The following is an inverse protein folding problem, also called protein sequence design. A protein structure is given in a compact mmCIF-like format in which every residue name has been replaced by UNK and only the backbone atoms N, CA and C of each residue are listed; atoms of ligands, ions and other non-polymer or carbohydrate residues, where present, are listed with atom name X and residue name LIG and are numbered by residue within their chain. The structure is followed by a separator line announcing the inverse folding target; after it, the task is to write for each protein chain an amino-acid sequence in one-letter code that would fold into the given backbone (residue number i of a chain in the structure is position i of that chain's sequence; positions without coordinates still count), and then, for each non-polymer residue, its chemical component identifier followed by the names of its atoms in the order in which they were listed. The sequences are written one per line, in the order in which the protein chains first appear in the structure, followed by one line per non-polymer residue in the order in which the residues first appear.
data_IF_053453274294
#
_entry.id   IF_053453274294
#
_cell.length_a   1.000
_cell.length_b   1.000
_cell.length_c   1.000
_cell.angle_alpha   90.00
_cell.angle_beta   90.00
_cell.angle_gamma   90.00
#
_symmetry.space_group_name_H-M   'P 1'
#
loop_
_entity.id
_entity.type
_entity.pdbx_description
1 polymer ?
#
# COMPACT_ATOMS: atom_id res chain seq x y z
N UNK A 1 59.04 -46.78 -73.80
CA UNK A 1 57.88 -45.61 -74.55
C UNK A 1 57.28 -45.44 -73.08
N UNK A 2 57.58 -44.99 -72.10
CA UNK A 2 56.86 -44.50 -70.76
C UNK A 2 55.95 -43.54 -71.18
N UNK A 3 54.71 -42.90 -70.80
CA UNK A 3 53.88 -42.29 -70.38
C UNK A 3 52.66 -42.66 -69.95
N UNK A 4 52.80 -43.69 -69.13
CA UNK A 4 51.41 -44.41 -68.07
C UNK A 4 50.67 -43.06 -67.42
N UNK A 5 50.23 -42.11 -68.75
CA UNK A 5 49.54 -41.17 -68.00
C UNK A 5 48.19 -41.22 -66.81
N UNK A 6 48.26 -41.26 -65.91
CA UNK A 6 47.82 -41.88 -64.46
C UNK A 6 46.67 -40.69 -64.39
N UNK A 7 45.79 -40.28 -65.16
CA UNK A 7 44.72 -39.04 -65.50
C UNK A 7 44.00 -39.80 -63.92
N UNK A 8 44.61 -39.11 -62.91
CA UNK A 8 43.37 -39.51 -61.34
C UNK A 8 42.41 -38.29 -61.98
N UNK A 9 41.17 -39.35 -61.56
CA UNK A 9 39.89 -38.47 -62.43
C UNK A 9 39.48 -37.38 -61.39
N UNK A 10 39.00 -36.01 -62.41
CA UNK A 10 38.72 -34.95 -61.71
C UNK A 10 37.49 -35.09 -61.09
N UNK A 11 36.77 -35.91 -60.82
CA UNK A 11 35.80 -36.62 -59.83
C UNK A 11 36.24 -37.23 -58.35
N UNK A 12 37.33 -37.54 -58.37
CA UNK A 12 38.27 -38.11 -56.80
C UNK A 12 38.77 -36.87 -56.44
N UNK A 13 39.59 -36.39 -57.34
CA UNK A 13 39.52 -34.80 -56.32
C UNK A 13 38.85 -33.83 -56.15
N UNK A 14 37.93 -33.82 -56.77
CA UNK A 14 36.56 -32.58 -56.60
C UNK A 14 35.39 -33.54 -54.78
N UNK A 15 35.60 -34.88 -55.15
CA UNK A 15 35.37 -35.87 -53.97
C UNK A 15 36.04 -35.43 -52.90
N UNK A 16 37.28 -35.64 -53.09
CA UNK A 16 38.39 -35.32 -51.28
C UNK A 16 37.90 -34.02 -51.21
N UNK A 17 38.36 -32.88 -52.20
CA UNK A 17 38.24 -31.79 -51.58
C UNK A 17 37.03 -31.10 -50.80
N UNK A 18 35.80 -32.12 -51.54
CA UNK A 18 34.40 -31.60 -50.69
C UNK A 18 33.90 -32.29 -49.69
N UNK A 19 35.26 -33.27 -49.70
CA UNK A 19 34.97 -34.40 -48.04
C UNK A 19 35.66 -33.15 -47.02
N UNK A 20 36.98 -32.62 -47.19
CA UNK A 20 37.53 -31.91 -46.77
C UNK A 20 37.03 -30.34 -46.24
N UNK A 21 36.00 -30.05 -47.04
CA UNK A 21 35.48 -29.13 -47.18
C UNK A 21 34.57 -29.16 -46.02
N UNK A 22 33.51 -30.27 -46.23
CA UNK A 22 32.34 -30.27 -45.10
C UNK A 22 33.20 -30.56 -43.83
N UNK A 23 34.32 -31.75 -43.79
CA UNK A 23 34.71 -31.65 -42.48
C UNK A 23 35.34 -30.22 -41.89
N UNK A 24 36.03 -29.37 -42.95
CA UNK A 24 36.36 -28.25 -42.18
C UNK A 24 35.35 -27.25 -41.64
N UNK A 25 33.55 -27.31 -42.26
CA UNK A 25 32.89 -26.97 -42.25
C UNK A 25 32.06 -27.62 -40.76
N UNK A 26 32.12 -28.52 -40.75
CA UNK A 26 31.34 -29.32 -39.33
C UNK A 26 32.52 -28.75 -38.10
N UNK A 27 33.77 -28.58 -38.28
CA UNK A 27 34.50 -28.40 -37.19
C UNK A 27 34.34 -27.13 -37.03
N UNK A 28 34.16 -25.74 -37.94
CA UNK A 28 33.77 -24.77 -37.57
C UNK A 28 32.65 -24.19 -37.01
N UNK A 29 31.63 -25.20 -37.67
CA UNK A 29 29.87 -25.35 -36.65
C UNK A 29 30.13 -25.76 -35.36
N UNK A 30 30.96 -26.71 -35.22
CA UNK A 30 30.83 -27.36 -33.29
C UNK A 30 31.59 -26.18 -32.76
N UNK A 31 32.52 -25.52 -33.29
CA UNK A 31 33.69 -24.53 -32.62
C UNK A 31 32.45 -23.43 -32.18
N UNK A 32 31.66 -22.96 -33.46
CA UNK A 32 30.66 -21.46 -33.55
C UNK A 32 29.07 -21.99 -32.76
N UNK A 33 29.07 -23.36 -32.56
CA UNK A 33 28.10 -23.69 -32.38
C UNK A 33 28.34 -23.62 -29.85
N UNK A 34 29.62 -24.45 -30.12
CA UNK A 34 30.53 -24.16 -28.56
C UNK A 34 30.45 -22.41 -28.10
N UNK A 35 30.89 -21.49 -29.21
CA UNK A 35 31.49 -20.30 -28.76
C UNK A 35 30.04 -19.86 -28.91
N UNK A 36 28.74 -19.66 -28.93
CA UNK A 36 27.41 -19.58 -28.88
C UNK A 36 26.97 -19.31 -27.32
N UNK A 37 27.04 -20.97 -27.41
CA UNK A 37 26.87 -21.56 -25.99
C UNK A 37 27.60 -20.97 -24.74
N UNK A 38 28.82 -20.52 -25.05
CA UNK A 38 29.55 -20.24 -23.46
C UNK A 38 29.01 -18.63 -23.89
N UNK A 39 28.62 -17.99 -24.98
CA UNK A 39 28.24 -16.74 -24.63
C UNK A 39 26.49 -16.64 -24.27
N UNK A 40 25.93 -17.60 -24.56
CA UNK A 40 24.53 -17.08 -23.41
C UNK A 40 24.51 -17.53 -22.33
N UNK A 41 25.80 -18.46 -22.32
CA UNK A 41 25.75 -18.71 -20.20
C UNK A 41 26.15 -17.65 -19.60
N UNK A 42 26.99 -16.58 -20.66
CA UNK A 42 27.77 -15.04 -19.93
C UNK A 42 26.57 -14.42 -19.41
N UNK A 43 25.57 -14.58 -20.74
CA UNK A 43 24.29 -13.60 -20.98
C UNK A 43 23.81 -13.84 -19.36
N UNK A 44 23.50 -15.20 -19.23
CA UNK A 44 22.65 -15.39 -18.29
C UNK A 44 23.38 -15.21 -16.87
N UNK A 45 24.31 -15.35 -16.71
CA UNK A 45 25.27 -15.78 -15.39
C UNK A 45 24.90 -13.49 -14.93
N UNK A 46 25.18 -12.55 -16.16
CA UNK A 46 25.26 -11.56 -15.88
C UNK A 46 23.56 -10.86 -15.96
N UNK A 47 22.84 -11.65 -16.17
CA UNK A 47 21.21 -11.24 -15.69
C UNK A 47 21.11 -12.02 -14.18
N UNK A 48 21.49 -12.72 -13.75
CA UNK A 48 21.35 -13.59 -12.42
C UNK A 48 22.51 -12.34 -11.55
N UNK A 49 23.45 -12.02 -11.58
CA UNK A 49 23.85 -10.79 -10.64
C UNK A 49 22.93 -9.42 -11.35
N UNK A 50 22.51 -9.17 -12.10
CA UNK A 50 21.80 -8.53 -12.14
C UNK A 50 20.50 -7.99 -11.05
N UNK A 51 20.02 -9.50 -11.17
CA UNK A 51 18.37 -9.42 -10.95
C UNK A 51 19.49 -9.74 -9.26
N UNK A 52 20.13 -9.95 -8.75
CA UNK A 52 20.50 -9.77 -7.36
C UNK A 52 20.98 -8.72 -6.51
N UNK A 53 20.89 -8.25 -7.44
CA UNK A 53 21.60 -6.65 -6.97
C UNK A 53 20.38 -5.82 -6.71
N UNK A 54 18.85 -6.30 -7.63
CA UNK A 54 17.51 -5.75 -7.69
C UNK A 54 16.96 -6.54 -6.54
N UNK A 55 17.53 -7.82 -5.79
CA UNK A 55 16.18 -8.77 -4.41
C UNK A 55 16.82 -8.19 -3.77
N UNK A 56 18.34 -7.38 -3.59
CA UNK A 56 18.90 -6.90 -2.22
C UNK A 56 18.00 -5.71 -2.12
N UNK A 57 17.90 -4.71 -2.98
CA UNK A 57 16.94 -3.38 -2.98
C UNK A 57 15.52 -3.91 -2.84
N UNK A 58 15.23 -4.95 -3.13
CA UNK A 58 13.51 -5.29 -2.91
C UNK A 58 13.52 -5.96 -1.66
N UNK A 59 14.70 -6.81 -1.12
CA UNK A 59 14.27 -7.18 0.55
C UNK A 59 14.69 -6.35 1.29
N UNK A 60 15.78 -5.21 1.50
CA UNK A 60 15.70 -4.21 2.29
C UNK A 60 14.53 -3.20 1.83
N UNK A 61 13.57 -3.10 0.94
CA UNK A 61 12.23 -2.15 0.87
C UNK A 61 11.66 -2.99 1.81
N UNK A 62 10.94 -4.11 1.57
CA UNK A 62 9.83 -5.16 2.21
C UNK A 62 10.42 -5.41 3.56
N UNK A 63 11.97 -5.50 4.10
CA UNK A 63 12.25 -5.12 5.43
C UNK A 63 11.63 -3.61 5.83
N UNK A 64 11.86 -2.95 5.21
CA UNK A 64 11.30 -1.14 6.11
C UNK A 64 9.92 -0.96 6.01
N UNK A 65 9.07 -1.71 4.65
CA UNK A 65 7.86 -1.75 4.88
C UNK A 65 7.21 -2.24 6.34
N UNK A 66 7.78 -3.73 6.45
CA UNK A 66 6.97 -4.19 7.77
C UNK A 66 7.50 -3.44 9.54
N UNK A 67 8.98 -2.40 9.41
CA UNK A 67 9.34 -2.12 10.45
C UNK A 67 8.47 -0.86 10.43
N UNK A 68 7.64 0.12 8.98
CA UNK A 68 6.77 0.93 8.98
C UNK A 68 5.66 0.68 9.00
N UNK A 69 4.93 -0.83 9.21
CA UNK A 69 3.50 -1.23 9.24
C UNK A 69 3.71 -1.60 11.27
N UNK A 70 4.75 -2.21 11.38
CA UNK A 70 4.87 -2.30 13.15
C UNK A 70 5.10 -0.72 14.05
N UNK A 71 5.85 0.11 13.56
CA UNK A 71 5.85 0.94 14.40
C UNK A 71 4.67 1.92 14.00
N UNK A 72 3.92 2.18 13.10
CA UNK A 72 2.49 2.65 13.36
C UNK A 72 1.08 1.52 14.59
N UNK A 73 1.69 0.72 14.72
CA UNK A 73 0.98 -0.17 15.65
C UNK A 73 1.64 -0.86 17.56
N UNK A 74 2.34 0.08 17.92
CA UNK A 74 3.17 -0.38 19.28
C UNK A 74 2.19 -0.26 20.51
N UNK A 75 0.54 -0.28 20.21
CA UNK A 75 -0.20 0.08 21.14
C UNK A 75 -1.34 -0.89 20.79
N UNK A 76 -1.65 -2.15 20.53
CA UNK A 76 -2.82 -2.95 20.53
C UNK A 76 -2.24 -4.55 20.00
N UNK A 77 -1.81 -5.01 19.41
CA UNK A 77 -1.73 -6.34 19.38
C UNK A 77 -0.29 -6.63 19.67
N UNK A 78 -0.32 -8.04 20.54
CA UNK A 78 0.87 -8.76 20.85
C UNK A 78 0.55 -9.90 19.54
N UNK A 79 1.65 -9.54 18.85
CA UNK A 79 2.41 -10.98 17.95
C UNK A 79 1.05 -11.60 17.80
N UNK A 80 0.14 -11.03 16.21
CA UNK A 80 -0.54 -11.71 15.31
C UNK A 80 0.26 -12.77 14.16
N UNK A 81 -0.27 -14.15 14.89
CA UNK A 81 0.52 -15.04 13.69
C UNK A 81 1.30 -14.57 12.43
N UNK A 82 -0.22 -14.23 11.70
CA UNK A 82 0.66 -13.47 10.71
C UNK A 82 1.62 -12.54 10.28
N UNK A 83 2.32 -11.76 11.43
CA UNK A 83 3.35 -11.40 11.58
C UNK A 83 4.35 -12.43 11.67
N UNK A 84 4.13 -13.25 12.72
CA UNK A 84 5.49 -14.57 12.40
C UNK A 84 5.35 -15.34 11.34
N UNK A 85 4.08 -15.73 10.65
CA UNK A 85 4.57 -16.07 9.16
C UNK A 85 5.22 -15.28 8.17
N UNK A 86 4.57 -14.09 8.60
CA UNK A 86 5.75 -13.27 7.29
C UNK A 86 7.11 -13.01 7.76
N UNK A 87 7.40 -12.38 9.01
CA UNK A 87 8.98 -12.89 9.27
C UNK A 87 9.95 -13.85 8.75
N UNK A 88 9.25 -15.05 9.14
CA UNK A 88 10.24 -16.42 8.50
C UNK A 88 9.60 -16.80 7.15
N UNK A 89 8.69 -15.93 6.33
CA UNK A 89 9.02 -16.31 4.87
C UNK A 89 10.27 -15.23 4.22
N UNK A 90 10.23 -13.93 5.15
CA UNK A 90 10.83 -13.03 4.74
C UNK A 90 12.35 -13.41 4.86
N UNK A 91 12.35 -14.26 6.21
CA UNK A 91 13.94 -14.99 6.41
C UNK A 91 14.58 -15.84 5.47
N UNK A 92 13.45 -16.68 5.18
CA UNK A 92 13.90 -17.71 3.82
C UNK A 92 14.14 -17.22 2.88
N UNK A 93 12.95 -15.98 2.48
CA UNK A 93 13.47 -14.74 1.37
C UNK A 93 15.11 -14.22 1.10
N UNK A 94 15.43 -13.70 1.84
CA UNK A 94 16.77 -13.63 2.66
C UNK A 94 17.96 -14.62 2.42
N UNK A 95 17.95 -15.97 3.32
CA UNK A 95 18.63 -17.23 2.96
C UNK A 95 18.62 -17.58 1.68
N UNK A 96 17.85 -17.49 1.11
CA UNK A 96 17.41 -17.55 -0.84
C UNK A 96 18.73 -16.81 -1.59
N UNK A 97 18.50 -15.42 -1.18
CA UNK A 97 19.49 -14.46 -1.61
C UNK A 97 20.87 -15.09 -0.91
N UNK A 98 21.18 -15.40 -0.29
CA UNK A 98 22.58 -15.53 0.78
C UNK A 98 23.08 -16.64 -0.37
N UNK A 99 22.15 -17.83 -0.01
CA UNK A 99 22.75 -19.03 -1.09
C UNK A 99 22.80 -19.04 -2.53
N UNK A 100 22.10 -17.58 -3.53
CA UNK A 100 22.49 -17.13 -4.72
C UNK A 100 23.76 -16.33 -4.58
N UNK A 101 24.04 -15.54 -3.57
CA UNK A 101 25.45 -15.02 -3.78
C UNK A 101 26.61 -15.85 -3.56
N UNK A 102 26.56 -17.05 -2.66
CA UNK A 102 27.25 -17.62 -2.52
C UNK A 102 27.65 -18.61 -3.69
N UNK A 103 26.54 -19.28 -4.70
CA UNK A 103 26.93 -19.92 -5.49
C UNK A 103 27.70 -19.07 -6.79
N UNK A 104 27.40 -17.65 -6.90
CA UNK A 104 27.87 -17.06 -7.59
C UNK A 104 29.10 -16.75 -6.88
N UNK A 105 29.57 -16.22 -5.98
CA UNK A 105 30.87 -16.41 -5.22
C UNK A 105 32.02 -17.53 -5.26
N UNK A 106 31.10 -18.29 -5.26
CA UNK A 106 31.70 -19.92 -5.46
C UNK A 106 32.19 -20.11 -7.14
N UNK A 107 31.10 -19.64 -8.11
CA UNK A 107 31.51 -19.79 -9.64
C UNK A 107 32.61 -18.86 -9.80
N UNK A 108 32.94 -17.79 -9.52
CA UNK A 108 33.75 -16.75 -9.46
C UNK A 108 35.36 -17.22 -9.05
N UNK A 109 35.23 -18.38 -7.88
CA UNK A 109 36.51 -18.54 -7.10
C UNK A 109 36.77 -19.89 -7.80
N UNK A 110 35.86 -20.41 -8.60
CA UNK A 110 36.00 -21.50 -9.95
C UNK A 110 36.87 -21.22 -10.85
N UNK A 111 36.51 -20.06 -11.31
CA UNK A 111 36.97 -19.08 -12.65
C UNK A 111 38.19 -18.90 -12.05
N UNK A 112 38.93 -18.73 -11.05
CA UNK A 112 39.97 -17.83 -10.99
C UNK A 112 40.82 -18.70 -10.49
N UNK A 113 40.78 -20.37 -9.80
CA UNK A 113 41.36 -21.55 -9.86
C UNK A 113 41.90 -22.09 -11.12
N UNK A 114 40.34 -21.93 -12.31
CA UNK A 114 40.78 -22.69 -13.69
C UNK A 114 41.90 -22.12 -14.32
N UNK A 115 42.43 -20.96 -14.06
CA UNK A 115 43.55 -20.47 -14.67
C UNK A 115 45.22 -20.98 -14.41
N UNK A 116 45.08 -21.60 -13.98
CA UNK A 116 46.54 -22.25 -12.96
C UNK A 116 46.44 -23.75 -13.80
N UNK A 117 45.70 -24.34 -13.87
CA UNK A 117 45.56 -26.01 -13.89
C UNK A 117 46.04 -26.48 -15.06
N UNK A 118 45.01 -25.64 -16.36
CA UNK A 118 44.68 -25.82 -17.54
C UNK A 118 45.43 -25.92 -18.57
N UNK A 119 46.51 -26.55 -18.84
CA UNK A 119 47.58 -25.93 -19.71
C UNK A 119 47.87 -27.15 -20.93
N UNK A 120 46.52 -27.94 -20.89
CA UNK A 120 46.69 -29.12 -21.63
C UNK A 120 45.27 -29.10 -22.49
N UNK A 121 44.54 -28.17 -22.64
CA UNK A 121 43.23 -27.76 -23.49
C UNK A 121 43.58 -26.86 -24.35
N UNK A 122 43.59 -26.99 -25.84
CA UNK A 122 43.88 -26.17 -27.16
C UNK A 122 43.20 -25.53 -27.22
N UNK A 123 42.74 -24.53 -26.56
CA UNK A 123 42.28 -23.26 -26.35
C UNK A 123 42.98 -22.40 -27.02
N UNK A 124 42.38 -21.19 -28.43
CA UNK A 124 43.15 -20.35 -28.80
C UNK A 124 43.92 -19.41 -27.47
N UNK A 125 44.83 -19.26 -26.88
CA UNK A 125 45.44 -18.11 -26.17
C UNK A 125 44.55 -16.80 -26.08
N UNK A 126 43.93 -16.36 -27.24
CA UNK A 126 43.04 -14.90 -27.53
C UNK A 126 41.73 -15.16 -26.50
N UNK A 127 41.45 -16.52 -26.37
CA UNK A 127 39.97 -16.88 -25.23
C UNK A 127 40.64 -17.37 -23.79
N UNK A 128 41.69 -17.31 -23.70
CA UNK A 128 42.09 -17.25 -21.90
C UNK A 128 41.60 -16.21 -21.48
N UNK A 129 41.11 -14.78 -21.63
CA UNK A 129 40.84 -13.82 -21.09
C UNK A 129 39.22 -13.59 -20.25
N UNK A 130 39.30 -14.61 -19.33
CA UNK A 130 39.11 -14.15 -17.91
C UNK A 130 37.47 -14.57 -18.14
N UNK A 131 37.03 -14.78 -19.34
CA UNK A 131 34.96 -14.70 -19.63
C UNK A 131 34.87 -16.15 -19.79
N UNK A 132 35.13 -16.88 -20.43
CA UNK A 132 34.96 -18.01 -20.99
C UNK A 132 35.42 -19.50 -19.58
N UNK A 133 36.22 -19.04 -18.69
CA UNK A 133 36.70 -19.12 -17.28
C UNK A 133 35.06 -19.67 -16.34
N UNK A 134 34.48 -18.35 -16.08
CA UNK A 134 33.40 -18.38 -15.29
C UNK A 134 32.33 -18.96 -16.01
N UNK A 135 32.14 -18.46 -17.59
CA UNK A 135 30.69 -19.69 -18.25
C UNK A 135 31.20 -21.00 -18.04
N UNK A 136 32.11 -21.79 -18.01
CA UNK A 136 32.58 -22.82 -17.47
C UNK A 136 32.27 -23.36 -16.67
N UNK A 137 32.81 -22.64 -15.22
CA UNK A 137 32.16 -22.55 -13.54
C UNK A 137 30.54 -22.67 -13.97
N UNK A 138 30.08 -21.65 -14.39
CA UNK A 138 28.57 -21.48 -14.26
C UNK A 138 27.86 -22.65 -14.73
N UNK A 139 28.23 -23.31 -15.68
CA UNK A 139 27.49 -23.90 -16.43
C UNK A 139 27.16 -25.09 -15.81
N UNK A 140 27.63 -25.61 -14.33
CA UNK A 140 27.89 -26.73 -13.91
C UNK A 140 26.59 -26.49 -12.48
N UNK A 141 26.60 -24.69 -12.24
CA UNK A 141 25.50 -24.59 -11.32
C UNK A 141 24.46 -23.93 -11.63
N UNK A 142 24.44 -23.59 -13.11
CA UNK A 142 23.45 -22.73 -13.90
C UNK A 142 21.66 -23.67 -13.71
N UNK A 143 21.63 -24.80 -13.40
CA UNK A 143 20.42 -25.17 -13.41
C UNK A 143 19.66 -25.28 -11.94
N UNK A 144 20.66 -24.90 -11.13
CA UNK A 144 20.84 -25.04 -9.41
C UNK A 144 19.98 -23.36 -9.35
N UNK A 145 21.35 -22.44 -9.82
CA UNK A 145 20.72 -21.10 -9.95
C UNK A 145 19.83 -20.52 -10.15
N UNK A 146 19.73 -21.26 -11.39
CA UNK A 146 18.20 -20.86 -11.93
C UNK A 146 16.97 -21.07 -11.30
N UNK A 147 17.05 -22.60 -10.58
CA UNK A 147 15.81 -23.43 -9.57
C UNK A 147 15.59 -21.99 -8.78
N UNK A 148 16.59 -21.61 -7.92
CA UNK A 148 16.68 -20.80 -6.51
C UNK A 148 16.14 -19.11 -7.09
N UNK A 149 16.58 -18.55 -8.04
CA UNK A 149 15.95 -17.34 -8.67
C UNK A 149 14.63 -17.66 -9.06
N UNK A 150 13.86 -18.77 -9.43
CA UNK A 150 12.71 -19.00 -9.56
C UNK A 150 12.12 -19.14 -8.07
N UNK A 151 12.29 -20.23 -7.36
CA UNK A 151 12.05 -20.27 -5.93
C UNK A 151 11.93 -18.95 -5.49
N UNK A 152 12.46 -17.65 -5.58
CA UNK A 152 12.76 -16.14 -4.89
C UNK A 152 11.75 -15.85 -5.25
N UNK A 153 11.44 -15.67 -6.77
CA UNK A 153 10.47 -15.12 -7.39
C UNK A 153 8.98 -15.35 -6.74
N UNK A 154 9.04 -16.99 -6.49
CA UNK A 154 7.67 -17.44 -6.09
C UNK A 154 7.49 -17.25 -4.50
N UNK A 155 8.27 -16.82 -3.80
CA UNK A 155 8.19 -16.62 -2.80
C UNK A 155 8.08 -15.01 -2.15
N UNK A 156 8.98 -14.28 -3.45
CA UNK A 156 8.59 -12.71 -3.26
C UNK A 156 6.75 -12.39 -3.75
N UNK A 157 6.47 -13.36 -4.35
CA UNK A 157 4.95 -13.45 -5.07
C UNK A 157 4.16 -13.56 -3.72
N UNK A 158 4.15 -14.49 -3.09
CA UNK A 158 3.46 -14.66 -1.90
C UNK A 158 3.72 -13.77 -0.45
N UNK A 159 4.61 -13.81 -0.68
CA UNK A 159 4.98 -12.18 0.76
C UNK A 159 4.34 -11.27 0.25
N UNK A 160 4.09 -10.59 -1.20
CA UNK A 160 3.22 -9.18 -1.44
C UNK A 160 1.88 -9.69 -1.03
N UNK A 161 1.44 -10.74 -1.67
CA UNK A 161 0.00 -11.46 -1.18
C UNK A 161 0.01 -11.49 0.63
N UNK A 162 0.58 -11.92 1.46
CA UNK A 162 0.82 -12.32 2.93
C UNK A 162 0.77 -10.42 3.18
N UNK A 163 1.29 -9.27 2.61
CA UNK A 163 1.20 -8.32 2.92
C UNK A 163 0.02 -7.26 2.42
N UNK A 164 -0.57 -7.90 1.29
CA UNK A 164 -1.74 -7.24 0.92
C UNK A 164 -2.84 -7.89 1.66
N UNK A 165 -2.85 -9.03 1.96
CA UNK A 165 -3.40 -9.91 2.99
C UNK A 165 -3.71 -8.91 4.50
N UNK A 166 -2.35 -8.97 5.05
CA UNK A 166 -2.46 -8.04 6.34
C UNK A 166 -2.64 -6.73 6.43
N UNK A 167 -2.76 -6.09 5.14
CA UNK A 167 -3.20 -4.41 5.25
C UNK A 167 -4.65 -4.32 4.59
N UNK A 168 -5.36 -5.44 4.07
CA UNK A 168 -6.60 -5.50 3.64
C UNK A 168 -7.65 -5.91 5.17
N UNK A 169 -7.02 -7.16 6.11
CA UNK A 169 -7.20 -7.07 7.11
C UNK A 169 -7.49 -6.28 8.01
N UNK A 170 -6.42 -5.17 7.97
CA UNK A 170 -6.62 -4.20 8.97
C UNK A 170 -7.49 -3.00 8.72
N UNK A 171 -7.57 -2.89 7.11
CA UNK A 171 -8.31 -1.82 6.48
C UNK A 171 -9.95 -1.99 6.90
N UNK A 172 -9.90 -3.56 7.04
CA UNK A 172 -11.07 -4.14 6.91
C UNK A 172 -11.88 -4.16 8.84
N UNK A 173 -10.61 -4.16 9.99
CA UNK A 173 -11.19 -3.65 11.34
C UNK A 173 -11.23 -1.94 11.34
N UNK A 174 -10.29 -1.41 10.28
CA UNK A 174 -10.53 0.52 10.34
C UNK A 174 -11.86 0.67 10.22
N UNK A 175 -12.31 0.41 8.80
CA UNK A 175 -13.64 0.25 8.09
C UNK A 175 -14.83 -0.27 9.31
N UNK A 176 -14.31 -1.04 10.37
CA UNK A 176 -15.68 -1.60 11.23
C UNK A 176 -15.41 -0.95 12.27
N UNK A 177 -14.82 -0.22 12.79
CA UNK A 177 -14.12 0.42 13.92
C UNK A 177 -14.81 2.32 13.86
N UNK A 178 -14.58 2.18 12.26
CA UNK A 178 -15.23 3.58 12.03
C UNK A 178 -16.71 3.77 11.41
N UNK A 179 -16.87 2.60 11.18
CA UNK A 179 -18.38 2.23 10.59
C UNK A 179 -19.53 2.42 12.44
N UNK A 180 -18.71 1.61 12.90
CA UNK A 180 -19.06 1.68 14.58
C UNK A 180 -19.46 3.34 15.08
N UNK A 181 -18.21 3.86 14.56
CA UNK A 181 -18.15 5.32 15.39
C UNK A 181 -19.19 6.06 14.73
N UNK A 182 -19.67 5.74 13.23
CA UNK A 182 -20.60 6.71 12.33
C UNK A 182 -22.53 6.26 13.14
N UNK A 183 -22.11 4.89 13.75
CA UNK A 183 -23.21 4.41 13.90
C UNK A 183 -23.83 5.20 15.34
N UNK A 184 -22.46 4.87 16.42
CA UNK A 184 -22.54 5.45 17.50
C UNK A 184 -22.77 7.18 17.41
N UNK A 185 -22.50 7.86 16.63
CA UNK A 185 -22.65 8.72 16.25
C UNK A 185 -24.34 9.06 16.10
N UNK A 186 -24.99 8.78 15.01
CA UNK A 186 -25.83 9.00 14.82
C UNK A 186 -27.52 8.46 15.91
N UNK A 187 -26.84 7.63 16.41
CA UNK A 187 -28.05 7.30 17.39
C UNK A 187 -27.45 8.41 18.58
N UNK A 188 -26.14 8.89 18.63
CA UNK A 188 -26.10 10.13 19.76
C UNK A 188 -27.15 11.35 19.00
N UNK A 189 -27.16 11.82 18.04
CA UNK A 189 -27.97 12.17 16.93
C UNK A 189 -29.23 12.10 17.01
N UNK A 190 -30.03 10.87 17.03
CA UNK A 190 -31.36 10.68 17.46
C UNK A 190 -31.96 11.34 18.74
N UNK A 191 -31.19 10.79 19.69
CA UNK A 191 -30.92 11.17 20.70
C UNK A 191 -31.24 12.85 21.36
N UNK A 192 -30.28 13.27 20.66
CA UNK A 192 -30.25 14.75 20.72
C UNK A 192 -31.62 15.72 20.42
N UNK A 193 -31.90 14.77 19.23
CA UNK A 193 -33.08 15.41 18.50
C UNK A 193 -34.26 14.76 19.24
N UNK A 194 -34.42 13.79 19.57
CA UNK A 194 -36.05 13.41 20.39
C UNK A 194 -35.69 14.68 21.82
N UNK A 195 -34.51 14.70 22.42
CA UNK A 195 -34.53 15.76 23.60
C UNK A 195 -35.01 17.49 22.78
N UNK A 196 -34.53 17.41 21.84
CA UNK A 196 -35.22 18.76 21.35
C UNK A 196 -35.98 18.87 21.41
N UNK A 197 -36.83 18.06 20.44
CA UNK A 197 -38.35 17.87 20.27
C UNK A 197 -39.47 17.68 21.57
N UNK A 198 -38.82 17.13 22.85
CA UNK A 198 -39.32 17.29 24.06
C UNK A 198 -38.97 18.15 24.57
N UNK A 199 -38.20 19.12 24.24
CA UNK A 199 -37.78 20.34 24.74
C UNK A 199 -39.08 21.41 23.73
N UNK A 200 -38.93 21.27 22.88
CA UNK A 200 -39.93 22.46 21.73
C UNK A 200 -41.37 22.07 22.51
N UNK A 201 -41.88 20.95 22.61
CA UNK A 201 -43.26 20.28 22.97
C UNK A 201 -43.66 21.01 24.36
N UNK A 202 -42.78 21.41 25.15
CA UNK A 202 -42.78 21.82 26.52
C UNK A 202 -42.90 23.27 26.47
N UNK A 203 -42.10 24.00 25.78
CA UNK A 203 -42.06 25.06 25.70
C UNK A 203 -43.38 25.59 24.67
N UNK A 204 -44.00 24.72 23.57
CA UNK A 204 -45.83 24.98 23.16
C UNK A 204 -46.35 24.92 24.27
N UNK A 205 -46.34 23.84 24.98
CA UNK A 205 -47.80 23.64 25.89
C UNK A 205 -46.93 25.19 27.18
N UNK A 206 -46.12 25.41 27.45
CA UNK A 206 -45.58 26.90 28.42
C UNK A 206 -46.37 27.45 27.83
N UNK A 207 -46.22 28.11 25.99
CA UNK A 207 -46.58 29.17 25.91
C UNK A 207 -48.14 29.10 25.31
N UNK A 208 -49.31 27.97 25.09
CA UNK A 208 -50.42 27.35 25.77
C UNK A 208 -50.98 28.14 26.48
N UNK A 209 -50.30 27.76 28.10
CA UNK A 209 -50.98 27.92 29.09
C UNK A 209 -50.50 29.68 29.38
N UNK A 210 -49.33 30.01 28.76
CA UNK A 210 -49.31 31.90 28.81
C UNK A 210 -50.73 32.35 27.89
N UNK A 211 -50.28 31.60 27.29
CA UNK A 211 -51.99 32.25 26.06
C UNK A 211 -53.29 32.45 26.97
N UNK A 212 -53.28 31.23 27.40
CA UNK A 212 -54.89 31.17 28.36
C UNK A 212 -55.32 32.15 29.66
N UNK A 213 -54.26 32.33 29.67
CA UNK A 213 -53.18 32.99 30.91
C UNK A 213 -53.65 34.94 30.84
N UNK A 214 -53.39 35.27 29.77
CA UNK A 214 -53.61 36.16 28.70
C UNK A 214 -54.68 36.11 28.65
N UNK A 215 -55.06 35.55 27.39
CA UNK A 215 -56.97 35.72 27.15
C UNK A 215 -58.00 35.55 28.15
N UNK A 216 -57.40 34.77 29.04
CA UNK A 216 -58.60 34.93 30.94
C UNK A 216 -58.15 36.12 31.50
N UNK A 217 -57.02 36.53 31.57
CA UNK A 217 -57.00 38.00 32.43
C UNK A 217 -57.87 39.32 31.66
N UNK A 218 -57.71 39.48 30.02
CA UNK A 218 -58.93 40.23 29.05
C UNK A 218 -60.43 39.79 29.24
N UNK A 219 -60.75 38.36 29.78
CA UNK A 219 -62.05 38.24 29.75
C UNK A 219 -62.33 38.28 31.36
N UNK A 220 -61.34 38.37 32.73
CA UNK A 220 -61.81 38.77 33.63
C UNK A 220 -61.91 40.33 33.81
N UNK A 221 -60.74 41.14 33.27
CA UNK A 221 -60.97 42.44 33.37
C UNK A 221 -62.58 42.68 32.54
N UNK A 222 -63.00 42.45 31.52
CA UNK A 222 -64.19 42.51 30.09
C UNK A 222 -65.03 42.32 31.60
N UNK A 223 -65.03 41.78 32.04
CA UNK A 223 -66.26 40.90 33.20
C UNK A 223 -66.26 41.10 34.32
N UNK A 224 -65.32 42.48 34.75
CA UNK A 224 -64.81 43.03 35.77
C UNK A 224 -65.21 44.46 35.56
N UNK A 225 -64.86 44.75 34.14
CA UNK A 225 -65.65 46.08 33.50
C UNK A 225 -67.12 46.43 33.49
N UNK A 226 -67.85 44.85 32.85
CA UNK A 226 -69.10 45.03 32.89
C UNK A 226 -69.81 44.54 34.12
N UNK A 227 -69.25 44.15 35.09
CA UNK A 227 -69.98 44.12 36.17
C UNK A 227 -69.42 45.51 37.18
N UNK A 228 -68.77 46.15 36.91
CA UNK A 228 -68.50 47.49 37.64
C UNK A 228 -69.13 48.67 36.76
N UNK A 229 -69.43 48.74 35.32
CA UNK A 229 -70.84 49.06 34.97
C UNK A 229 -72.17 48.94 35.57
N UNK A 230 -71.99 47.95 35.73
CA UNK A 230 -73.50 47.62 36.20
C UNK A 230 -73.61 48.39 37.63
N UNK A 231 -72.45 48.18 38.45
CA UNK A 231 -72.09 48.11 39.63
C UNK A 231 -72.32 50.04 39.69
N UNK A 232 -71.57 50.84 38.82
CA UNK A 232 -72.01 52.16 38.17
C UNK A 232 -73.26 52.83 38.14
N UNK A 233 -74.21 51.86 37.88
CA UNK A 233 -75.11 52.86 37.36
C UNK A 233 -76.16 52.88 38.55
N UNK A 234 -75.62 52.01 39.86
CA UNK A 234 -76.42 52.95 41.50
C UNK A 234 -75.58 53.66 42.30
N UNK A 235 -74.86 54.71 41.72
CA UNK A 235 -74.53 55.78 42.40
C UNK A 235 -73.64 56.53 41.88
N UNK A 236 -74.11 57.76 41.48
CA UNK A 236 -73.95 59.48 41.10
C UNK A 236 -74.68 59.92 41.87
N UNK A 237 -74.21 61.13 43.15
CA UNK A 237 -73.28 62.16 42.77
C UNK A 237 -72.00 62.87 43.36
N UNK A 238 -71.41 63.51 42.63
CA UNK A 238 -70.66 64.69 43.18
C UNK A 238 -69.48 65.09 43.45
N UNK A 239 -68.40 65.76 43.33
CA UNK A 239 -68.25 67.09 42.75
C UNK A 239 -66.90 67.50 42.76
N UNK A 240 -66.01 67.87 42.22
CA UNK A 240 -64.68 69.16 42.21
C UNK A 240 -63.41 68.03 43.27
N UNK A 241 -62.37 68.88 43.03
CA UNK A 241 -61.58 69.59 41.98
C UNK A 241 -60.41 69.48 42.00
N UNK A 242 -59.29 69.87 40.92
CA UNK A 242 -58.47 70.42 40.51
C UNK A 242 -56.80 69.86 41.22
N UNK A 243 -55.75 69.63 40.06
CA UNK A 243 -54.94 70.33 39.81
C UNK A 243 -53.63 69.47 41.00
N UNK A 244 -51.71 69.03 40.48
CA UNK A 244 -51.33 69.67 39.69
C UNK A 244 -50.04 68.50 38.98
N UNK A 245 -49.62 69.07 37.76
CA UNK A 245 -47.86 68.50 37.49
C UNK A 245 -47.69 67.56 37.20
N UNK A 246 -47.38 67.31 35.65
CA UNK A 246 -45.87 67.18 35.58
C UNK A 246 -45.07 65.65 34.81
N UNK A 247 -44.88 65.74 33.77
CA UNK A 247 -43.61 65.41 33.04
C UNK A 247 -42.66 64.16 33.37
N UNK A 248 -42.56 63.53 32.48
CA UNK A 248 -41.75 63.13 31.37
C UNK A 248 -41.54 61.41 30.38
N UNK A 249 -41.14 61.55 30.07
CA UNK A 249 -39.91 60.63 29.40
C UNK A 249 -40.27 58.86 29.32
N UNK A 250 -40.23 58.68 27.77
CA UNK A 250 -39.74 57.44 27.48
C UNK A 250 -39.04 58.36 26.39
N UNK A 251 -37.84 57.04 25.87
CA UNK A 251 -37.68 55.82 26.43
C UNK A 251 -36.16 55.39 26.04
N UNK A 252 -35.90 53.84 26.15
CA UNK A 252 -34.83 53.32 25.32
C UNK A 252 -34.62 52.19 25.56
N UNK A 253 -34.60 51.25 24.61
CA UNK A 253 -33.88 50.19 25.02
C UNK A 253 -32.58 49.42 24.80
N UNK A 254 -31.89 48.59 24.34
CA UNK A 254 -31.74 47.53 25.04
C UNK A 254 -29.95 47.65 24.76
N UNK A 255 -29.56 47.05 25.92
CA UNK A 255 -27.46 47.03 25.65
C UNK A 255 -27.21 45.37 25.88
N UNK A 256 -26.79 45.25 24.31
CA UNK A 256 -26.10 43.64 24.51
C UNK A 256 -24.67 43.53 24.67
N UNK A 257 -23.70 42.97 25.67
CA UNK A 257 -22.18 43.03 25.85
C UNK A 257 -21.50 42.08 27.19
N UNK A 258 -21.54 40.84 27.25
CA UNK A 258 -20.33 40.03 27.21
C UNK A 258 -20.37 38.77 27.07
N UNK A 259 -19.69 38.17 26.24
CA UNK A 259 -19.18 37.01 26.74
C UNK A 259 -17.71 37.20 27.51
N UNK A 260 -17.39 35.60 28.08
CA UNK A 260 -16.29 35.23 29.25
C UNK A 260 -15.85 34.21 28.53
N UNK A 261 -14.77 34.38 28.06
CA UNK A 261 -13.54 32.93 28.15
C UNK A 261 -13.30 32.16 28.81
N UNK A 262 -13.14 31.29 29.31
CA UNK A 262 -12.22 30.05 29.57
C UNK A 262 -12.74 28.31 29.18
#
# INVERSE_FOLDING_TARGET
MDASGQQDSPLSIGANIAGILTFVVAIAATIYARITYLRNSDDEYFRVKTSLSWYKTESAWLADLVTAINAQHESFHNYQPEYQMYTFVMEDLLNLEQRILDLVADTESKASIGDEGTRWTLVPRSWQGGRTSVAMAWMSVRTKALELVRQRESLTARVQFMQMSMISSRLRDLESRTKWREMKMDESSRKLEALVENQRDRIHRLEELVSQLMHGDEFSLSRAETLKSLSAKKSEPGELAEEDSAAAGEPLGPDPGRPSEK
#
